data_IF_801188597244
#
_entry.id   IF_801188597244
#
_cell.length_a   1.000
_cell.length_b   1.000
_cell.length_c   1.000
_cell.angle_alpha   90.00
_cell.angle_beta   90.00
_cell.angle_gamma   90.00
#
_symmetry.space_group_name_H-M   'P 1'
#
loop_
_entity.id
_entity.type
_entity.pdbx_description
1 polymer ?
#
# COMPACT_ATOMS: atom_id res chain seq x y z
N UNK A 1 26.34 9.69 -13.22
CA UNK A 1 26.62 10.50 -14.52
C UNK A 1 25.85 11.12 -15.42
N UNK A 2 26.26 12.51 -15.56
CA UNK A 2 25.53 13.28 -16.09
C UNK A 2 25.83 13.24 -17.95
N UNK A 3 24.87 12.29 -18.19
CA UNK A 3 24.01 11.93 -19.90
C UNK A 3 23.85 13.36 -20.36
N UNK A 4 25.02 15.06 -20.25
CA UNK A 4 24.94 15.57 -21.69
C UNK A 4 25.08 15.08 -23.22
N UNK A 5 24.16 14.65 -23.45
CA UNK A 5 23.69 14.40 -24.36
C UNK A 5 24.15 15.86 -26.01
N UNK A 6 25.39 15.61 -26.13
CA UNK A 6 25.86 16.95 -27.12
C UNK A 6 24.66 16.76 -28.46
N UNK A 7 23.91 14.91 -28.84
CA UNK A 7 23.42 15.30 -29.79
C UNK A 7 21.93 15.51 -29.73
N UNK A 8 21.38 15.60 -31.14
CA UNK A 8 20.02 16.33 -31.00
C UNK A 8 19.00 14.41 -31.21
N UNK A 9 18.65 14.04 -29.96
CA UNK A 9 18.13 12.90 -29.84
C UNK A 9 16.96 12.58 -30.91
N UNK A 10 16.57 13.60 -31.01
CA UNK A 10 15.01 13.82 -32.15
C UNK A 10 15.64 13.48 -33.25
N UNK A 11 16.86 14.16 -33.55
CA UNK A 11 17.30 14.08 -35.26
C UNK A 11 18.13 12.60 -35.09
N UNK A 12 18.65 11.76 -34.31
CA UNK A 12 18.89 10.56 -34.10
C UNK A 12 17.77 9.49 -34.61
N UNK A 13 16.65 9.87 -33.99
CA UNK A 13 15.52 8.68 -33.97
C UNK A 13 14.66 9.28 -35.23
N UNK A 14 14.90 10.45 -35.72
CA UNK A 14 14.10 10.30 -37.29
C UNK A 14 14.75 9.73 -38.25
N UNK A 15 16.06 9.81 -38.01
CA UNK A 15 17.57 8.99 -38.95
C UNK A 15 17.05 7.43 -38.92
N UNK A 16 16.80 6.86 -37.61
CA UNK A 16 16.71 5.57 -37.19
C UNK A 16 15.54 5.29 -38.16
N UNK A 17 14.29 6.04 -38.00
CA UNK A 17 13.29 5.59 -38.25
C UNK A 17 13.52 5.57 -39.86
N UNK A 18 13.78 6.35 -40.81
CA UNK A 18 14.26 6.38 -42.31
C UNK A 18 15.50 5.81 -42.62
N UNK A 19 16.64 4.57 -41.86
CA UNK A 19 16.60 3.93 -42.48
C UNK A 19 16.30 2.78 -41.77
N UNK A 20 15.15 2.61 -41.12
CA UNK A 20 14.47 0.93 -40.51
C UNK A 20 15.36 0.17 -39.54
N UNK A 21 16.11 1.41 -38.61
CA UNK A 21 17.06 0.60 -37.54
C UNK A 21 15.85 1.04 -36.43
N UNK A 22 15.50 0.17 -36.19
CA UNK A 22 14.02 -0.15 -35.06
C UNK A 22 14.97 -0.39 -33.63
N UNK A 23 15.67 -1.48 -33.68
CA UNK A 23 16.73 -1.59 -32.40
C UNK A 23 17.24 -0.27 -31.90
N UNK A 24 18.26 0.63 -32.50
CA UNK A 24 18.53 1.96 -31.87
C UNK A 24 17.38 2.67 -31.27
N UNK A 25 16.14 2.53 -32.15
CA UNK A 25 15.51 4.19 -32.23
C UNK A 25 14.57 3.69 -30.83
N UNK A 26 14.50 2.32 -30.55
CA UNK A 26 13.40 2.13 -29.44
C UNK A 26 14.43 2.16 -28.35
N UNK A 27 15.37 2.01 -27.91
CA UNK A 27 16.62 2.33 -27.31
C UNK A 27 16.86 4.10 -26.49
N UNK A 28 16.77 4.76 -27.86
CA UNK A 28 16.66 6.23 -27.78
C UNK A 28 15.06 6.67 -26.96
N UNK A 29 14.06 6.10 -27.27
CA UNK A 29 12.95 6.32 -26.46
C UNK A 29 12.66 5.89 -25.55
N UNK A 30 13.43 4.66 -24.39
CA UNK A 30 13.58 4.16 -23.31
C UNK A 30 14.46 5.53 -22.92
N UNK A 31 15.49 6.00 -23.39
CA UNK A 31 16.21 7.07 -22.64
C UNK A 31 15.54 8.27 -22.50
N UNK A 32 14.72 8.73 -23.45
CA UNK A 32 13.64 9.74 -23.45
C UNK A 32 12.52 9.51 -22.47
N UNK A 33 12.83 8.54 -21.77
CA UNK A 33 11.11 8.14 -21.05
C UNK A 33 10.05 7.80 -21.62
N UNK A 34 10.09 7.74 -23.10
CA UNK A 34 8.80 7.39 -23.92
C UNK A 34 8.84 5.89 -24.15
N UNK A 35 8.18 5.14 -23.31
CA UNK A 35 8.28 3.83 -23.09
C UNK A 35 6.96 3.24 -23.74
N UNK A 36 5.54 4.40 -24.40
CA UNK A 36 4.56 3.78 -24.76
C UNK A 36 4.84 3.92 -26.39
N UNK A 37 5.52 4.85 -26.59
CA UNK A 37 5.94 4.99 -28.57
C UNK A 37 7.16 3.84 -28.59
N UNK A 38 8.07 3.58 -27.48
CA UNK A 38 9.03 2.64 -27.63
C UNK A 38 8.26 1.38 -28.13
N UNK A 39 7.26 0.85 -27.08
CA UNK A 39 6.40 -0.20 -27.31
C UNK A 39 5.65 -0.60 -28.42
N UNK A 40 4.84 0.33 -28.82
CA UNK A 40 4.13 0.65 -30.21
C UNK A 40 5.02 0.24 -31.18
N UNK A 41 6.29 0.98 -31.44
CA UNK A 41 7.07 0.71 -32.52
C UNK A 41 7.93 -0.76 -32.49
N UNK A 42 7.95 -1.01 -31.19
CA UNK A 42 8.45 -2.94 -31.04
C UNK A 42 7.22 -3.66 -31.76
N UNK A 43 6.00 -3.70 -31.54
CA UNK A 43 5.12 -4.80 -31.76
C UNK A 43 4.91 -4.35 -32.84
N UNK A 44 4.76 -3.15 -33.53
CA UNK A 44 4.53 -2.61 -34.87
C UNK A 44 5.72 -3.43 -35.83
N UNK A 45 6.41 -3.54 -35.59
CA UNK A 45 8.02 -4.59 -36.21
C UNK A 45 8.07 -5.85 -35.59
N UNK A 46 7.17 -6.43 -35.09
CA UNK A 46 6.67 -8.10 -34.20
C UNK A 46 8.35 -8.32 -33.52
N UNK A 47 8.88 -7.31 -32.74
CA UNK A 47 9.74 -7.56 -31.90
C UNK A 47 9.50 -7.56 -30.36
N UNK A 48 9.37 -9.18 -30.50
CA UNK A 48 8.49 -9.48 -28.92
C UNK A 48 9.66 -9.26 -27.68
N UNK A 49 10.84 -9.89 -28.26
CA UNK A 49 11.96 -10.02 -26.96
C UNK A 49 12.27 -8.43 -26.86
N UNK A 50 12.40 -7.67 -27.68
CA UNK A 50 12.37 -6.30 -26.94
C UNK A 50 11.38 -5.24 -26.75
N UNK A 51 10.19 -5.70 -27.00
CA UNK A 51 8.87 -5.46 -26.28
C UNK A 51 9.35 -5.99 -24.75
N UNK A 52 9.62 -7.12 -24.59
CA UNK A 52 9.95 -7.78 -23.38
C UNK A 52 10.91 -6.66 -22.62
N UNK A 53 12.10 -6.60 -22.93
CA UNK A 53 12.84 -5.63 -22.80
C UNK A 53 12.93 -4.57 -22.17
N UNK A 54 11.69 -3.72 -22.44
CA UNK A 54 11.04 -2.36 -22.49
C UNK A 54 10.19 -2.42 -20.81
N UNK A 55 9.57 -3.59 -21.43
CA UNK A 55 8.67 -3.48 -19.66
C UNK A 55 9.64 -3.88 -18.77
N UNK A 56 10.84 -5.06 -18.80
CA UNK A 56 11.49 -5.28 -17.51
C UNK A 56 12.43 -3.84 -16.98
N UNK A 57 13.27 -3.23 -18.10
CA UNK A 57 13.43 -2.15 -18.43
C UNK A 57 12.62 -0.55 -17.39
N UNK A 58 11.52 -0.89 -17.70
CA UNK A 58 10.09 0.28 -16.93
C UNK A 58 10.43 -0.18 -15.37
N UNK A 59 10.40 -1.68 -15.03
CA UNK A 59 10.48 -2.42 -13.63
C UNK A 59 11.45 -1.49 -13.27
N UNK A 60 12.86 -2.09 -13.37
CA UNK A 60 14.01 -1.48 -13.13
C UNK A 60 14.33 -0.28 -12.87
N UNK A 61 14.40 0.97 -13.97
CA UNK A 61 14.40 2.33 -13.46
C UNK A 61 13.46 3.06 -12.40
N UNK A 62 11.91 2.70 -12.36
CA UNK A 62 11.08 3.08 -11.49
C UNK A 62 10.93 2.17 -9.76
N UNK A 63 11.55 1.34 -9.44
CA UNK A 63 11.86 0.94 -8.21
C UNK A 63 12.16 2.04 -7.11
N UNK A 64 10.55 2.73 -6.73
CA UNK A 64 11.24 3.52 -5.51
C UNK A 64 10.04 2.92 -4.85
N UNK A 65 10.68 2.27 -3.39
CA UNK A 65 10.23 1.79 -2.71
C UNK A 65 8.77 1.95 -2.23
N UNK A 66 7.99 0.95 -2.21
CA UNK A 66 6.98 1.23 -1.62
C UNK A 66 5.41 1.85 -2.76
N UNK A 67 5.31 0.78 -3.97
CA UNK A 67 3.92 1.22 -4.59
C UNK A 67 3.12 1.10 -3.85
N UNK A 68 1.98 2.22 -4.31
CA UNK A 68 0.88 2.10 -3.58
C UNK A 68 0.00 2.07 -4.71
N UNK A 69 -1.46 1.63 -4.70
CA UNK A 69 -2.25 1.69 -5.63
C UNK A 69 -2.41 3.08 -6.53
N UNK A 70 -2.56 4.06 -6.15
CA UNK A 70 -2.84 5.32 -6.10
C UNK A 70 -1.39 5.52 -7.41
N UNK A 71 -0.28 5.40 -7.45
CA UNK A 71 0.75 5.61 -8.35
C UNK A 71 0.76 5.93 -9.53
N UNK A 72 0.43 6.97 -10.20
CA UNK A 72 0.78 7.36 -11.90
C UNK A 72 1.42 6.16 -12.50
N UNK A 73 2.24 5.57 -11.95
CA UNK A 73 3.49 4.65 -12.22
C UNK A 73 2.91 2.91 -12.40
N UNK A 74 1.88 3.10 -11.59
CA UNK A 74 1.23 1.69 -11.51
C UNK A 74 -0.06 1.54 -12.99
N UNK A 75 -0.69 2.80 -12.74
CA UNK A 75 -1.50 2.81 -14.10
C UNK A 75 -0.57 2.62 -15.54
N UNK A 76 0.01 3.41 -15.43
CA UNK A 76 0.87 3.43 -16.79
C UNK A 76 1.63 2.01 -16.98
N UNK A 77 2.27 1.64 -15.93
CA UNK A 77 2.71 -0.30 -15.99
C UNK A 77 2.00 -0.92 -16.70
N UNK A 78 0.47 -0.91 -16.09
CA UNK A 78 -0.64 -1.54 -16.53
C UNK A 78 -0.89 -1.64 -17.44
N UNK A 79 -0.98 -0.63 -18.11
CA UNK A 79 -1.09 -0.21 -20.05
C UNK A 79 -0.59 -0.69 -20.54
N UNK A 80 0.78 -0.41 -20.27
CA UNK A 80 1.75 -0.85 -21.17
C UNK A 80 1.53 -2.48 -20.97
N UNK A 81 1.85 -2.96 -20.11
CA UNK A 81 1.67 -4.76 -20.16
C UNK A 81 -0.04 -4.97 -20.98
N UNK A 82 -0.87 -4.45 -20.85
CA UNK A 82 -2.02 -4.66 -21.28
C UNK A 82 -2.01 -4.34 -22.75
N UNK A 83 -1.90 -3.67 -23.24
CA UNK A 83 -1.48 -3.62 -24.85
C UNK A 83 0.09 -4.68 -25.23
N UNK A 84 0.83 -5.16 -24.75
CA UNK A 84 1.56 -6.08 -25.16
C UNK A 84 0.90 -7.57 -25.18
N UNK A 85 0.32 -7.96 -23.85
CA UNK A 85 -0.79 -8.77 -23.80
C UNK A 85 -2.01 -9.14 -24.85
N UNK A 86 -2.37 -7.74 -25.57
CA UNK A 86 -3.21 -7.75 -26.68
C UNK A 86 -2.96 -7.81 -28.02
N UNK A 87 -1.38 -7.27 -28.00
CA UNK A 87 -0.86 -8.27 -29.32
C UNK A 87 -0.24 -9.81 -29.31
N UNK A 88 0.32 -10.07 -27.88
CA UNK A 88 0.43 -11.60 -27.88
C UNK A 88 -0.80 -12.42 -28.29
N UNK A 89 -1.94 -12.32 -27.80
CA UNK A 89 -3.23 -12.84 -28.21
C UNK A 89 -3.92 -12.84 -29.40
N UNK A 90 -3.69 -11.56 -30.06
CA UNK A 90 -4.01 -11.20 -31.70
C UNK A 90 -2.88 -12.59 -32.84
N UNK A 91 -1.51 -12.65 -32.03
CA UNK A 91 -0.51 -12.85 -33.06
C UNK A 91 -0.19 -14.62 -32.71
N UNK A 92 -0.35 -14.88 -31.20
CA UNK A 92 -0.48 -16.35 -31.16
C UNK A 92 -1.50 -17.50 -30.96
N UNK A 93 -1.55 -18.59 -31.76
CA UNK A 93 -2.62 -19.45 -31.85
C UNK A 93 -2.70 -20.21 -30.57
N UNK A 94 -1.33 -20.90 -30.02
CA UNK A 94 -1.16 -21.01 -28.87
C UNK A 94 -1.06 -20.42 -27.54
N UNK A 95 -2.34 -19.53 -27.26
CA UNK A 95 -2.46 -18.83 -26.27
C UNK A 95 -1.85 -19.64 -24.95
N UNK A 96 -2.31 -20.91 -24.36
CA UNK A 96 -1.67 -21.03 -23.36
C UNK A 96 -0.54 -20.90 -22.54
N UNK A 97 0.46 -21.73 -23.48
CA UNK A 97 2.05 -21.51 -22.83
C UNK A 97 2.41 -20.20 -23.11
N UNK A 98 2.57 -19.01 -23.97
CA UNK A 98 2.48 -17.60 -24.27
C UNK A 98 2.19 -16.81 -23.17
N UNK A 99 0.88 -16.65 -22.66
CA UNK A 99 -0.09 -16.27 -21.91
C UNK A 99 0.57 -16.73 -20.42
N UNK A 100 0.78 -18.15 -20.15
CA UNK A 100 1.13 -18.62 -19.03
C UNK A 100 2.87 -18.43 -18.57
N UNK A 101 3.53 -17.89 -19.59
CA UNK A 101 5.02 -18.02 -19.26
C UNK A 101 5.10 -16.52 -19.27
N UNK A 102 4.10 -15.45 -19.57
CA UNK A 102 3.87 -14.23 -19.78
C UNK A 102 3.53 -13.61 -18.65
N UNK A 103 2.55 -14.29 -18.07
CA UNK A 103 1.66 -13.48 -16.90
C UNK A 103 1.86 -13.68 -15.95
N UNK A 104 2.32 -15.09 -15.56
CA UNK A 104 3.03 -15.70 -14.19
C UNK A 104 3.99 -15.22 -13.79
N UNK A 105 4.82 -14.85 -14.94
CA UNK A 105 6.31 -13.93 -14.36
C UNK A 105 5.47 -12.39 -14.26
N UNK A 106 4.53 -11.86 -14.29
CA UNK A 106 3.89 -10.65 -14.08
C UNK A 106 2.96 -10.53 -13.12
N UNK A 107 3.28 -10.54 -11.82
CA UNK A 107 2.52 -10.50 -10.51
C UNK A 107 1.39 -9.41 -10.63
N UNK A 108 0.94 -8.55 -11.52
CA UNK A 108 0.41 -7.38 -11.60
C UNK A 108 -0.30 -7.59 -12.90
N UNK A 109 -1.11 -8.72 -13.75
CA UNK A 109 -2.33 -8.44 -14.30
C UNK A 109 -3.46 -9.67 -13.74
N UNK A 110 -3.91 -9.74 -13.23
CA UNK A 110 -4.89 -10.75 -13.00
C UNK A 110 -5.82 -11.11 -14.23
N UNK A 111 -6.18 -12.21 -14.28
CA UNK A 111 -6.87 -13.01 -15.32
C UNK A 111 -8.62 -12.07 -15.65
N UNK A 112 -8.64 -11.67 -14.80
CA UNK A 112 -10.06 -10.62 -15.06
C UNK A 112 -9.76 -9.90 -15.89
N UNK A 113 -8.67 -9.14 -15.93
CA UNK A 113 -7.74 -7.96 -16.80
C UNK A 113 -7.85 -8.34 -18.25
N UNK A 114 -7.16 -9.54 -18.36
CA UNK A 114 -7.21 -10.02 -19.72
C UNK A 114 -8.61 -10.62 -20.26
N UNK A 115 -9.64 -10.70 -19.43
CA UNK A 115 -10.54 -11.60 -20.15
C UNK A 115 -11.51 -10.98 -21.04
N UNK A 116 -11.34 -9.26 -20.89
CA UNK A 116 -12.05 -8.47 -22.20
C UNK A 116 -11.47 -8.59 -23.46
N UNK A 117 -9.90 -8.88 -23.23
CA UNK A 117 -8.73 -8.97 -24.60
C UNK A 117 -9.09 -10.02 -25.26
N UNK A 118 -10.07 -11.16 -25.11
CA UNK A 118 -9.93 -12.44 -25.67
C UNK A 118 -10.98 -12.24 -26.58
N UNK A 119 -10.77 -12.86 -27.92
CA UNK A 119 -11.71 -12.78 -29.06
C UNK A 119 -12.56 -14.07 -28.91
N UNK A 120 -13.71 -14.02 -29.10
CA UNK A 120 -14.82 -15.17 -28.91
C UNK A 120 -15.01 -16.49 -29.33
N UNK A 121 -13.70 -16.53 -30.38
CA UNK A 121 -13.08 -18.26 -30.58
C UNK A 121 -12.43 -19.19 -29.67
N UNK A 122 -12.14 -18.37 -28.52
CA UNK A 122 -11.10 -18.75 -27.42
C UNK A 122 -12.00 -19.99 -26.52
N UNK A 123 -11.97 -20.99 -26.25
CA UNK A 123 -12.29 -22.02 -25.58
C UNK A 123 -12.01 -21.48 -24.19
N UNK A 124 -13.24 -21.53 -23.43
CA UNK A 124 -12.79 -21.53 -21.26
C UNK A 124 -12.21 -22.60 -20.93
N UNK A 125 -12.40 -23.32 -21.84
CA UNK A 125 -11.60 -24.66 -21.33
C UNK A 125 -9.85 -24.53 -21.39
N UNK A 126 -9.86 -24.04 -22.01
CA UNK A 126 -7.74 -23.55 -21.89
C UNK A 126 -7.40 -22.89 -20.82
N UNK A 127 -8.35 -22.19 -20.08
CA UNK A 127 -8.54 -21.07 -19.00
C UNK A 127 -9.09 -22.01 -17.89
N UNK A 128 -8.74 -23.17 -17.85
CA UNK A 128 -9.43 -23.73 -16.35
C UNK A 128 -8.84 -23.91 -15.44
N UNK A 129 -7.61 -23.83 -15.00
CA UNK A 129 -6.81 -24.45 -14.07
C UNK A 129 -6.20 -23.02 -13.65
N UNK A 130 -6.44 -21.70 -14.30
CA UNK A 130 -5.80 -20.41 -14.12
C UNK A 130 -7.13 -19.69 -13.34
N UNK A 131 -8.45 -20.32 -13.45
CA UNK A 131 -9.51 -20.14 -13.27
C UNK A 131 -9.94 -20.61 -11.85
N UNK A 132 -9.36 -21.92 -11.42
CA UNK A 132 -9.38 -22.50 -10.44
C UNK A 132 -8.11 -22.02 -9.36
N UNK A 133 -7.23 -21.25 -10.09
CA UNK A 133 -6.03 -21.45 -8.98
C UNK A 133 -6.14 -19.85 -8.54
N UNK A 134 -6.75 -19.10 -9.68
CA UNK A 134 -7.35 -17.33 -9.03
C UNK A 134 -8.26 -16.99 -8.23
N UNK A 135 -8.89 -18.64 -8.21
CA UNK A 135 -10.15 -18.27 -6.97
C UNK A 135 -9.66 -19.00 -6.07
N UNK A 136 -8.85 -20.16 -6.13
CA UNK A 136 -8.12 -20.36 -4.96
C UNK A 136 -7.36 -19.24 -4.25
N UNK A 137 -6.99 -18.48 -4.49
CA UNK A 137 -6.18 -17.19 -4.24
C UNK A 137 -6.80 -16.22 -3.46
N UNK A 138 -8.32 -15.93 -4.15
CA UNK A 138 -9.50 -14.61 -3.56
C UNK A 138 -9.78 -15.68 -2.54
N UNK A 139 -10.39 -16.65 -2.25
CA UNK A 139 -10.44 -17.78 -0.77
C UNK A 139 -9.22 -17.49 0.06
N UNK A 140 -7.96 -17.93 -0.19
CA UNK A 140 -6.97 -17.78 0.90
C UNK A 140 -6.89 -16.12 1.23
N UNK A 141 -7.31 -15.09 0.33
CA UNK A 141 -6.65 -13.70 0.65
C UNK A 141 -8.27 -13.69 1.89
N UNK A 142 -9.58 -13.87 1.48
CA UNK A 142 -10.33 -14.01 2.17
C UNK A 142 -10.16 -14.52 3.73
N UNK A 143 -9.78 -15.99 3.44
CA UNK A 143 -9.54 -16.72 5.05
C UNK A 143 -8.82 -15.85 5.77
N UNK A 144 -6.85 -15.07 5.32
CA UNK A 144 -6.71 -14.74 6.08
C UNK A 144 -6.58 -13.21 6.36
N UNK A 145 -7.59 -12.29 5.85
CA UNK A 145 -8.38 -10.70 6.05
C UNK A 145 -9.17 -11.91 7.01
N UNK A 146 -10.08 -12.60 7.59
CA UNK A 146 -10.90 -12.87 8.53
C UNK A 146 -10.09 -13.24 9.79
N UNK A 147 -8.82 -13.57 9.47
CA UNK A 147 -7.88 -14.00 10.82
C UNK A 147 -7.37 -13.13 11.28
N UNK A 148 -6.83 -11.76 10.61
CA UNK A 148 -6.12 -10.73 10.97
C UNK A 148 -7.21 -9.94 11.40
N UNK A 149 -8.39 -10.64 11.20
CA UNK A 149 -9.78 -9.21 11.91
C UNK A 149 -10.17 -10.36 13.13
N UNK A 150 -9.83 -11.28 13.56
CA UNK A 150 -10.13 -12.14 14.40
C UNK A 150 -8.98 -12.15 15.23
N UNK A 151 -7.77 -12.00 15.35
CA UNK A 151 -6.70 -11.55 15.62
C UNK A 151 -6.72 -10.05 16.33
N UNK A 152 -6.87 -9.30 15.69
CA UNK A 152 -7.29 -7.59 15.80
C UNK A 152 -8.22 -7.58 17.08
N UNK A 153 -9.18 -8.09 16.81
CA UNK A 153 -10.43 -8.28 17.82
C UNK A 153 -10.31 -8.82 19.03
N UNK A 154 -9.40 -9.85 19.19
CA UNK A 154 -8.86 -10.47 20.58
C UNK A 154 -7.87 -10.20 21.17
N UNK A 155 -6.79 -9.01 20.57
CA UNK A 155 -6.47 -7.92 21.18
C UNK A 155 -6.62 -6.77 21.66
N UNK A 156 -7.87 -6.82 20.78
CA UNK A 156 -9.00 -5.00 21.72
C UNK A 156 -9.69 -5.98 22.73
N UNK A 157 -9.84 -7.13 22.39
CA UNK A 157 -10.45 -7.75 23.90
C UNK A 157 -9.59 -7.67 25.34
N UNK A 158 -8.25 -8.68 25.09
CA UNK A 158 -7.44 -8.35 25.79
C UNK A 158 -6.77 -6.86 26.80
N UNK A 159 -6.90 -5.74 25.86
CA UNK A 159 -6.36 -4.38 26.07
C UNK A 159 -7.70 -3.93 27.12
N UNK A 160 -9.09 -3.82 26.41
CA UNK A 160 -10.28 -4.08 27.12
C UNK A 160 -10.12 -4.46 28.60
N UNK A 161 -9.81 -5.18 28.66
CA UNK A 161 -9.76 -6.37 29.81
C UNK A 161 -8.08 -5.76 30.80
N UNK A 162 -7.15 -4.84 29.87
CA UNK A 162 -6.53 -4.61 31.07
C UNK A 162 -6.70 -3.51 31.23
N UNK A 163 -7.20 -2.39 30.61
CA UNK A 163 -7.74 -1.09 31.11
C UNK A 163 -8.77 -1.36 32.30
N UNK A 164 -9.59 -1.87 32.10
CA UNK A 164 -10.35 -2.25 33.04
C UNK A 164 -10.31 -2.66 34.75
N UNK A 165 -8.72 -4.04 34.45
CA UNK A 165 -8.31 -4.15 35.46
C UNK A 165 -7.52 -3.35 36.23
N UNK A 166 -6.38 -2.28 35.80
CA UNK A 166 -6.17 -0.63 36.25
C UNK A 166 -6.89 -0.10 36.47
N UNK A 167 -7.89 0.36 36.11
CA UNK A 167 -8.54 0.91 36.44
C UNK A 167 -9.44 0.73 38.12
N UNK A 168 -9.31 -0.64 37.89
CA UNK A 168 -9.82 -1.47 39.60
C UNK A 168 -8.44 -1.06 40.44
N UNK A 169 -7.49 -1.49 40.11
CA UNK A 169 -6.24 -0.96 41.05
C UNK A 169 -5.28 0.07 41.27
N UNK A 170 -5.70 1.10 40.66
CA UNK A 170 -5.39 2.61 41.03
C UNK A 170 -5.91 3.48 41.86
N UNK A 171 -7.25 3.08 42.30
CA UNK A 171 -8.33 3.55 43.46
C UNK A 171 -7.80 3.41 44.78
N UNK A 172 -6.41 2.90 45.11
CA UNK A 172 -5.92 2.83 46.32
C UNK A 172 -5.34 3.62 46.44
N UNK A 173 -5.52 4.92 46.95
CA UNK A 173 -4.28 5.99 47.42
C UNK A 173 -4.26 5.59 49.05
N UNK A 174 -3.36 5.61 49.94
CA UNK A 174 -2.36 5.67 51.13
C UNK A 174 -2.45 6.95 51.57
N UNK A 175 -2.71 7.60 52.72
CA UNK A 175 -2.93 9.36 52.42
C UNK A 175 -2.39 8.97 54.10
N UNK A 176 -0.99 9.97 54.37
CA UNK A 176 -0.69 10.37 55.61
C UNK A 176 -1.45 10.71 56.60
N UNK A 177 -1.52 10.81 57.86
CA UNK A 177 -2.51 11.58 58.22
C UNK A 177 -1.30 12.63 58.58
N UNK A 178 -2.15 13.99 57.90
CA UNK A 178 -1.14 15.55 58.54
C UNK A 178 -1.35 16.11 57.30
N UNK A 179 -1.87 15.52 55.75
CA UNK A 179 -1.60 16.23 54.96
C UNK A 179 -2.06 17.16 54.49
N UNK A 180 -1.79 18.53 54.60
CA UNK A 180 -2.90 19.73 54.06
C UNK A 180 -2.93 20.08 52.53
N UNK A 181 -4.40 20.43 52.78
CA UNK A 181 -4.85 21.11 51.37
C UNK A 181 -3.93 22.12 50.58
N UNK A 182 -3.70 21.23 48.99
CA UNK A 182 -2.84 23.38 48.45
C UNK A 182 -3.59 24.03 48.28
N UNK A 183 -4.77 24.02 48.75
CA UNK A 183 -5.48 25.75 48.22
C UNK A 183 -5.42 26.71 49.43
N UNK A 184 -5.93 25.70 50.71
CA UNK A 184 -6.06 26.40 52.00
C UNK A 184 -5.24 26.38 53.17
N UNK A 185 -4.59 25.55 52.52
CA UNK A 185 -3.28 24.91 53.86
C UNK A 185 -4.00 24.24 54.91
N UNK A 186 -5.46 23.49 55.26
CA UNK A 186 -5.55 23.59 56.39
C UNK A 186 -5.77 21.49 56.41
N UNK A 187 -5.99 21.05 57.21
CA UNK A 187 -5.59 19.71 57.56
C UNK A 187 -6.61 18.75 56.65
N UNK A 188 -6.57 18.23 55.94
CA UNK A 188 -7.77 17.50 54.82
C UNK A 188 -8.99 16.83 55.66
N UNK A 189 -8.18 15.66 56.99
CA UNK A 189 -9.53 15.42 57.71
C UNK A 189 -10.13 16.25 58.15
N UNK A 190 -10.58 17.47 58.04
CA UNK A 190 -11.83 18.50 58.38
C UNK A 190 -12.41 18.57 58.03
N UNK A 191 -12.83 18.15 56.78
CA UNK A 191 -14.13 18.55 55.88
C UNK A 191 -13.58 16.97 54.71
N UNK A 192 -14.79 16.99 53.64
CA UNK A 192 -14.85 15.72 52.70
C UNK A 192 -13.91 16.69 51.50
N UNK A 193 -13.01 15.25 51.18
CA UNK A 193 -11.90 15.74 50.47
C UNK A 193 -12.12 14.97 48.91
N UNK A 194 -10.89 15.22 47.86
CA UNK A 194 -10.69 14.32 46.83
C UNK A 194 -9.33 14.46 46.88
N UNK A 195 -8.73 13.38 46.57
CA UNK A 195 -7.21 13.03 46.05
C UNK A 195 -7.18 12.25 44.77
N UNK A 196 -5.85 12.97 44.13
CA UNK A 196 -5.39 12.86 43.04
C UNK A 196 -4.57 11.55 43.08
N UNK A 197 -4.59 10.26 42.62
CA UNK A 197 -3.80 9.21 42.76
C UNK A 197 -2.39 9.16 41.67
N UNK A 198 -2.82 9.87 40.54
CA UNK A 198 -1.95 10.31 39.49
C UNK A 198 -0.75 11.46 40.03
N UNK A 199 -1.32 12.14 40.62
CA UNK A 199 -0.26 13.30 41.04
C UNK A 199 -0.13 13.74 42.50
N UNK A 200 -0.52 12.67 43.19
CA UNK A 200 -0.48 13.20 45.14
C UNK A 200 -0.99 14.00 45.24
N UNK A 201 -1.95 15.11 45.11
CA UNK A 201 -2.82 15.94 45.40
C UNK A 201 -4.10 15.82 46.04
N UNK A 202 -4.01 16.45 46.82
CA UNK A 202 -5.12 16.49 47.85
C UNK A 202 -6.19 18.03 48.22
N UNK A 203 -6.87 18.15 48.30
CA UNK A 203 -7.83 18.85 48.11
C UNK A 203 -9.19 19.05 48.87
N UNK A 204 -9.55 19.80 49.45
CA UNK A 204 -11.33 19.86 49.79
C UNK A 204 -12.36 19.87 48.73
N UNK A 205 -13.40 19.23 49.11
CA UNK A 205 -14.40 19.17 47.71
C UNK A 205 -14.84 20.95 47.91
N UNK A 206 -15.17 21.72 48.45
CA UNK A 206 -15.57 23.08 48.26
C UNK A 206 -13.92 23.90 47.84
N UNK A 207 -12.99 23.43 48.48
CA UNK A 207 -11.58 24.05 47.59
C UNK A 207 -11.81 23.93 45.66
N UNK A 208 -12.04 22.55 45.38
CA UNK A 208 -12.24 22.18 44.00
C UNK A 208 -13.00 22.89 43.32
N UNK A 209 -13.85 23.27 43.40
CA UNK A 209 -15.30 24.10 42.49
C UNK A 209 -14.72 25.17 42.04
N UNK A 210 -13.59 25.64 42.30
CA UNK A 210 -12.93 27.01 41.57
C UNK A 210 -11.68 26.27 40.88
N UNK A 211 -10.79 25.51 40.38
CA UNK A 211 -9.47 25.33 39.97
C UNK A 211 -9.55 23.96 39.76
N UNK A 212 -9.06 23.73 38.40
CA UNK A 212 -8.56 22.63 37.74
C UNK A 212 -7.55 22.30 38.33
N UNK A 213 -6.97 20.90 38.29
CA UNK A 213 -5.68 20.70 38.71
C UNK A 213 -4.91 21.13 37.53
N UNK A 214 -4.33 22.17 37.00
CA UNK A 214 -3.38 22.60 36.33
C UNK A 214 -2.10 21.85 35.79
N UNK A 215 -1.76 21.36 36.66
CA UNK A 215 -0.59 20.66 36.78
C UNK A 215 -0.79 18.60 36.06
N UNK A 216 -1.73 18.58 35.98
CA UNK A 216 -2.74 17.34 35.23
C UNK A 216 -3.59 18.03 34.41
N UNK A 217 -3.88 17.45 33.02
CA UNK A 217 -4.67 17.76 32.48
C UNK A 217 -6.30 16.38 32.76
N UNK A 218 -5.88 16.12 33.86
CA UNK A 218 -6.91 14.75 34.49
C UNK A 218 -8.55 15.50 34.72
N UNK A 219 -9.33 15.60 33.63
CA UNK A 219 -10.81 15.71 33.63
C UNK A 219 -11.08 14.78 34.35
N UNK A 220 -11.99 14.99 35.47
CA UNK A 220 -12.88 14.52 36.17
C UNK A 220 -14.05 14.45 35.18
N UNK A 221 -13.71 13.48 34.18
CA UNK A 221 -15.12 13.22 33.33
C UNK A 221 -15.96 12.48 34.55
N UNK A 222 -16.48 12.89 35.05
CA UNK A 222 -17.93 12.62 36.07
C UNK A 222 -18.96 12.41 35.30
#
# INVERSE_FOLDING_TARGET
INFTSNFDTNFILRLCISHEKFHPAVLIYIEIGLFDQALELALKHDLTSLAEFILNKYDEDKQVEGIKLEDANYNVKRKLWLKFAKYLIDKSDDLNETLHHHINNVSMLDLNDLLPLFPETISINNFKDEIVESLNEYNKRIVHLSLDMNNSSEHLREMKKKVIYNKKKTNVAIIEPGEPCRKCGKLLVQKNFVYFPNCHHAFHKECMKKNQCLLCNDFLNL
#
